data_IF_095256408399
#
_entry.id   IF_095256408399
#
_cell.length_a   1.000
_cell.length_b   1.000
_cell.length_c   1.000
_cell.angle_alpha   90.00
_cell.angle_beta   90.00
_cell.angle_gamma   90.00
#
_symmetry.space_group_name_H-M   'P 1'
#
loop_
_entity.id
_entity.type
_entity.pdbx_description
1 polymer ?
#
# COMPACT_ATOMS: atom_id res chain seq x y z
N UNK A 1 -7.73 -39.00 -5.73
CA UNK A 1 -7.72 -37.63 -5.46
C UNK A 1 -7.21 -37.02 -5.98
N UNK A 2 -6.22 -36.70 -7.40
CA UNK A 2 -5.72 -36.29 -7.90
C UNK A 2 -6.00 -35.33 -9.10
N UNK A 3 -7.30 -34.89 -9.57
CA UNK A 3 -7.20 -34.30 -10.65
C UNK A 3 -7.45 -32.56 -10.10
N UNK A 4 -7.51 -32.16 -9.05
CA UNK A 4 -7.55 -30.77 -8.61
C UNK A 4 -6.15 -29.88 -8.90
N UNK A 5 -5.22 -30.63 -8.83
CA UNK A 5 -4.00 -30.15 -8.49
C UNK A 5 -3.47 -29.42 -9.94
N UNK A 6 -4.02 -29.99 -10.92
CA UNK A 6 -3.61 -29.45 -12.18
C UNK A 6 -4.29 -28.33 -12.94
N UNK A 7 -5.18 -28.38 -12.38
CA UNK A 7 -6.16 -27.01 -12.99
C UNK A 7 -5.74 -25.55 -12.28
N UNK A 8 -5.14 -25.32 -11.51
CA UNK A 8 -4.64 -24.17 -11.14
C UNK A 8 -3.16 -23.82 -11.60
N UNK A 9 -2.36 -24.91 -11.58
CA UNK A 9 -0.85 -24.65 -12.14
C UNK A 9 -0.89 -23.87 -13.36
N UNK A 10 -1.81 -23.87 -14.41
CA UNK A 10 -1.74 -23.03 -15.31
C UNK A 10 -1.94 -21.41 -14.67
N UNK A 11 -0.92 -21.13 -15.31
CA UNK A 11 -1.42 -19.12 -15.17
C UNK A 11 -2.24 -18.57 -15.88
N UNK A 12 -3.18 -18.15 -15.68
CA UNK A 12 -4.74 -17.66 -16.16
C UNK A 12 -5.38 -18.44 -16.54
N UNK A 13 -5.24 -19.19 -15.06
CA UNK A 13 -6.61 -19.92 -14.98
C UNK A 13 -7.77 -19.37 -14.19
N UNK A 14 -9.02 -19.50 -14.07
CA UNK A 14 -10.17 -18.73 -13.82
C UNK A 14 -10.70 -20.04 -12.80
N UNK A 15 -10.95 -18.83 -11.48
CA UNK A 15 -11.34 -19.46 -10.35
C UNK A 15 -12.43 -18.58 -9.31
N UNK A 16 -13.15 -19.19 -9.13
CA UNK A 16 -14.41 -18.88 -8.47
C UNK A 16 -14.45 -18.73 -6.69
N UNK A 17 -14.79 -17.96 -6.21
CA UNK A 17 -14.88 -17.93 -4.78
C UNK A 17 -15.71 -18.95 -4.07
N UNK A 18 -15.57 -19.91 -3.08
CA UNK A 18 -16.39 -21.02 -2.79
C UNK A 18 -17.04 -20.22 -1.31
N UNK A 19 -18.29 -20.07 -1.63
CA UNK A 19 -19.17 -19.23 -0.89
C UNK A 19 -20.12 -20.17 0.18
N UNK A 20 -20.00 -21.61 -0.10
CA UNK A 20 -20.04 -22.89 0.77
C UNK A 20 -19.31 -23.90 0.90
N UNK A 21 -18.71 -23.16 1.57
CA UNK A 21 -17.61 -23.96 2.35
C UNK A 21 -17.95 -24.51 3.16
N UNK A 22 -17.50 -26.05 3.53
CA UNK A 22 -18.01 -26.91 4.35
C UNK A 22 -17.68 -26.29 5.96
N UNK A 23 -17.93 -26.43 7.40
CA UNK A 23 -17.69 -25.80 8.37
C UNK A 23 -16.50 -26.28 8.74
N UNK A 24 -16.03 -27.21 8.35
CA UNK A 24 -14.83 -28.16 9.28
C UNK A 24 -13.52 -27.26 8.08
N UNK A 25 -13.98 -26.96 6.70
CA UNK A 25 -12.58 -26.39 6.26
C UNK A 25 -12.97 -24.81 6.92
N UNK A 26 -13.81 -23.76 7.33
CA UNK A 26 -13.42 -23.16 7.85
C UNK A 26 -13.11 -22.98 9.40
N UNK A 27 -13.63 -24.01 9.95
CA UNK A 27 -12.71 -24.10 11.38
C UNK A 27 -11.57 -24.42 11.26
N UNK A 28 -11.10 -25.44 10.38
CA UNK A 28 -9.48 -25.31 9.73
C UNK A 28 -8.37 -24.48 9.06
N UNK A 29 -9.60 -23.15 9.02
CA UNK A 29 -8.22 -21.87 8.42
C UNK A 29 -7.52 -21.23 9.68
N UNK A 30 -6.51 -20.44 9.59
CA UNK A 30 -5.85 -19.78 10.29
C UNK A 30 -6.61 -18.27 10.55
N UNK A 31 -6.40 -17.62 11.47
CA UNK A 31 -6.85 -16.33 11.86
C UNK A 31 -6.57 -15.72 10.95
N UNK A 32 -5.63 -15.86 9.62
CA UNK A 32 -4.81 -14.40 8.56
C UNK A 32 -6.15 -15.24 7.81
N UNK A 33 -6.00 -16.39 7.55
CA UNK A 33 -6.62 -16.85 6.27
C UNK A 33 -8.52 -16.49 6.42
N UNK A 34 -8.95 -16.59 7.63
CA UNK A 34 -10.68 -16.27 7.80
C UNK A 34 -10.74 -14.75 7.61
N UNK A 35 -9.46 -13.40 8.14
CA UNK A 35 -9.66 -12.24 7.32
C UNK A 35 -9.43 -12.60 6.23
N UNK A 36 -9.00 -13.26 5.41
CA UNK A 36 -8.92 -12.73 3.65
C UNK A 36 -10.05 -13.49 3.13
N UNK A 37 -10.91 -15.12 3.93
CA UNK A 37 -11.82 -15.31 3.36
C UNK A 37 -13.32 -14.15 3.57
N UNK A 38 -13.59 -13.28 4.91
CA UNK A 38 -14.44 -12.25 5.17
C UNK A 38 -14.28 -11.05 3.73
N UNK A 39 -12.76 -10.69 3.59
CA UNK A 39 -12.15 -9.73 2.94
C UNK A 39 -12.84 -10.08 1.16
N UNK A 40 -12.60 -11.03 0.94
CA UNK A 40 -13.15 -11.43 -0.64
C UNK A 40 -14.46 -12.12 -0.72
N UNK A 41 -15.16 -11.93 0.39
CA UNK A 41 -16.49 -12.44 0.80
C UNK A 41 -17.30 -10.94 0.13
N UNK A 42 -16.64 -9.88 0.98
CA UNK A 42 -16.94 -8.05 0.38
C UNK A 42 -17.12 -7.91 -1.22
N UNK A 43 -16.02 -8.26 -1.57
CA UNK A 43 -15.37 -7.83 -2.41
C UNK A 43 -16.90 -8.08 -3.91
N UNK A 44 -17.85 -9.13 -3.43
CA UNK A 44 -18.85 -9.54 -4.56
C UNK A 44 -18.31 -9.85 -5.65
N UNK A 45 -17.10 -9.80 -5.90
CA UNK A 45 -16.80 -10.52 -7.16
C UNK A 45 -16.81 -12.11 -7.43
N UNK A 46 -17.71 -12.23 -8.84
CA UNK A 46 -18.52 -13.71 -9.39
C UNK A 46 -16.85 -14.16 -9.55
N UNK A 47 -15.62 -14.01 -10.53
CA UNK A 47 -14.22 -15.09 -10.83
C UNK A 47 -13.39 -14.07 -10.22
N UNK A 48 -12.23 -14.97 -10.25
CA UNK A 48 -10.80 -14.51 -10.28
C UNK A 48 -9.60 -14.79 -11.09
N UNK A 49 -8.86 -13.71 -11.79
CA UNK A 49 -7.77 -14.67 -12.39
C UNK A 49 -6.69 -15.22 -11.43
N UNK A 50 -6.37 -16.07 -12.04
CA UNK A 50 -4.55 -17.00 -11.13
C UNK A 50 -3.87 -16.16 -11.75
N UNK A 51 -2.74 -15.27 -11.11
CA UNK A 51 -2.03 -14.46 -11.65
C UNK A 51 -0.16 -15.83 -11.42
N UNK A 52 -0.62 -16.04 -10.11
CA UNK A 52 0.48 -17.36 -9.81
C UNK A 52 0.50 -17.58 -8.74
N UNK A 53 0.70 -18.57 -8.49
CA UNK A 53 0.71 -20.07 -7.46
C UNK A 53 1.78 -19.53 -6.77
N UNK A 54 2.09 -19.27 -5.51
CA UNK A 54 2.88 -19.00 -4.64
C UNK A 54 3.62 -20.12 -4.01
N UNK A 55 2.58 -20.99 -3.43
CA UNK A 55 3.19 -22.50 -3.49
C UNK A 55 1.88 -23.39 -3.00
N UNK A 56 2.16 -24.41 -2.70
CA UNK A 56 1.14 -25.30 -2.80
C UNK A 56 0.04 -24.97 -1.89
N UNK A 57 0.09 -23.91 -1.25
CA UNK A 57 -0.93 -23.66 -0.16
C UNK A 57 -1.93 -22.15 -0.49
N UNK A 58 -0.90 -21.79 -1.39
CA UNK A 58 -1.40 -20.13 -1.67
C UNK A 58 -0.72 -19.56 -3.44
N UNK A 59 -2.00 -18.38 -3.63
CA UNK A 59 -2.30 -17.88 -5.13
C UNK A 59 -2.47 -16.90 -4.87
N UNK A 60 -2.27 -16.14 -6.05
CA UNK A 60 -2.18 -14.73 -6.25
C UNK A 60 -3.22 -14.56 -6.92
N UNK A 61 -4.32 -13.98 -6.93
CA UNK A 61 -5.37 -13.72 -8.07
C UNK A 61 -5.61 -12.48 -7.98
N UNK A 62 -6.38 -12.01 -9.04
CA UNK A 62 -7.44 -10.71 -9.12
C UNK A 62 -8.19 -11.09 -9.32
N UNK A 63 -9.43 -9.95 -8.85
CA UNK A 63 -10.77 -10.49 -8.77
C UNK A 63 -11.33 -9.45 -10.41
N UNK A 64 -12.38 -10.30 -11.16
CA UNK A 64 -13.10 -10.06 -12.26
C UNK A 64 -14.28 -9.42 -12.11
N UNK A 65 -14.65 -8.81 -13.00
CA UNK A 65 -16.06 -8.00 -13.12
C UNK A 65 -16.16 -7.75 -14.01
N UNK A 66 -17.76 -8.27 -14.68
CA UNK A 66 -18.50 -8.68 -15.65
C UNK A 66 -18.51 -7.15 -16.20
N UNK A 67 -18.73 -6.13 -15.62
CA UNK A 67 -19.02 -4.76 -15.77
C UNK A 67 -17.67 -3.70 -15.82
N UNK A 68 -17.51 -2.99 -16.35
CA UNK A 68 -15.85 -1.46 -16.24
C UNK A 68 -16.58 -0.84 -15.32
N UNK A 69 -16.08 -1.42 -13.61
CA UNK A 69 -16.56 -0.62 -12.67
C UNK A 69 -15.23 0.39 -12.43
N UNK A 70 -14.28 0.62 -13.02
CA UNK A 70 -13.16 1.46 -12.76
C UNK A 70 -12.64 2.10 -13.94
N UNK A 71 -11.30 2.99 -13.78
CA UNK A 71 -10.68 3.78 -14.94
C UNK A 71 -9.43 2.43 -14.47
N UNK A 72 -8.78 1.52 -13.94
CA UNK A 72 -8.23 1.03 -13.50
C UNK A 72 -8.08 -0.41 -13.62
N UNK A 73 -9.10 -0.59 -14.79
CA UNK A 73 -9.88 -2.01 -15.50
C UNK A 73 -9.38 -2.42 -16.40
N UNK A 74 -8.46 -3.44 -16.94
CA UNK A 74 -8.29 -3.57 -18.35
C UNK A 74 -9.01 -4.94 -18.83
N UNK A 75 -9.59 -4.80 -19.74
CA UNK A 75 -10.95 -5.84 -20.94
C UNK A 75 -9.67 -6.89 -21.08
N UNK A 76 -10.05 -8.06 -20.53
CA UNK A 76 -9.73 -9.60 -20.72
C UNK A 76 -11.33 -10.27 -21.67
N UNK A 77 -10.61 -11.14 -22.78
CA UNK A 77 -11.18 -12.26 -23.01
C UNK A 77 -11.29 -13.79 -22.48
N UNK A 78 -12.26 -14.10 -22.39
CA UNK A 78 -12.92 -15.81 -21.55
C UNK A 78 -13.70 -15.98 -22.69
N UNK A 79 -13.79 -16.97 -23.42
CA UNK A 79 -14.39 -17.74 -23.93
C UNK A 79 -15.78 -16.85 -24.61
N UNK A 80 -14.65 -15.73 -25.56
CA UNK A 80 -15.37 -14.69 -26.28
C UNK A 80 -16.28 -13.78 -25.42
N UNK A 81 -16.64 -13.90 -24.50
CA UNK A 81 -17.08 -13.01 -23.58
C UNK A 81 -16.12 -11.71 -23.00
N UNK A 82 -16.39 -10.58 -22.92
CA UNK A 82 -15.58 -9.53 -22.31
C UNK A 82 -15.85 -9.50 -21.04
N UNK A 83 -14.68 -9.65 -20.25
CA UNK A 83 -14.70 -9.02 -18.59
C UNK A 83 -12.98 -8.42 -18.41
N UNK A 84 -13.53 -7.71 -17.09
CA UNK A 84 -12.37 -6.28 -16.56
C UNK A 84 -12.31 -7.42 -15.50
N UNK A 85 -10.61 -7.12 -15.60
CA UNK A 85 -9.55 -7.25 -14.31
C UNK A 85 -9.22 -6.25 -13.74
N UNK A 86 -9.42 -5.73 -12.19
CA UNK A 86 -8.94 -4.48 -11.71
C UNK A 86 -7.45 -4.90 -11.10
N UNK A 87 -6.32 -4.21 -12.23
CA UNK A 87 -4.45 -4.80 -11.84
C UNK A 87 -4.58 -3.79 -10.28
N UNK A 88 -5.11 -3.10 -9.61
CA UNK A 88 -4.48 -2.21 -8.66
C UNK A 88 -4.43 -2.95 -7.76
N UNK A 89 -5.22 -4.43 -7.32
CA UNK A 89 -6.04 -4.95 -5.88
C UNK A 89 -5.38 -6.59 -6.58
N UNK A 90 -4.48 -7.03 -5.95
CA UNK A 90 -4.04 -8.59 -6.14
C UNK A 90 -4.18 -8.83 -4.36
N UNK A 91 -4.98 -10.27 -4.40
CA UNK A 91 -5.24 -10.61 -2.87
C UNK A 91 -4.00 -11.99 -3.12
N UNK A 92 -3.62 -12.28 -1.81
CA UNK A 92 -3.01 -14.06 -1.96
C UNK A 92 -3.68 -14.76 -0.77
N UNK A 93 -4.45 -15.75 -1.53
CA UNK A 93 -5.28 -16.18 -1.11
C UNK A 93 -5.08 -17.83 -1.15
N UNK A 94 -5.63 -18.38 0.10
CA UNK A 94 -5.00 -20.23 0.35
C UNK A 94 -6.22 -20.41 -1.16
N UNK A 95 -5.27 -21.79 -1.07
CA UNK A 95 -5.78 -22.46 -2.32
C UNK A 95 -7.32 -22.97 -1.97
N UNK A 96 -7.31 -23.68 -0.48
CA UNK A 96 -8.36 -24.57 0.12
C UNK A 96 -10.26 -23.69 -0.38
N UNK A 97 -9.82 -22.16 -0.38
CA UNK A 97 -11.14 -21.43 -0.22
C UNK A 97 -11.46 -20.87 -1.85
N UNK A 98 -10.86 -21.61 -2.91
CA UNK A 98 -10.89 -21.54 -4.32
C UNK A 98 -11.61 -22.49 -4.80
N UNK A 99 -12.57 -21.96 -5.65
CA UNK A 99 -12.81 -23.10 -6.70
C UNK A 99 -12.66 -23.43 -8.50
N UNK A 100 -11.81 -24.27 -8.82
CA UNK A 100 -11.65 -23.70 -10.26
C UNK A 100 -12.67 -24.38 -11.05
N UNK A 101 -12.76 -23.00 -12.13
CA UNK A 101 -14.40 -23.12 -12.68
C UNK A 101 -13.60 -23.83 -14.25
N UNK A 102 -14.20 -25.17 -14.00
CA UNK A 102 -13.78 -26.14 -15.49
C UNK A 102 -14.64 -25.32 -16.95
N UNK A 103 -13.85 -25.08 -18.10
CA UNK A 103 -13.99 -24.67 -19.00
C UNK A 103 -13.80 -23.43 -18.86
N UNK A 104 -13.90 -22.25 -18.45
CA UNK A 104 -13.12 -21.09 -18.57
C UNK A 104 -11.56 -20.53 -18.02
N UNK A 105 -11.23 -20.34 -19.28
CA UNK A 105 -9.17 -19.91 -19.13
C UNK A 105 -9.72 -18.84 -20.30
N UNK A 106 -8.71 -18.29 -20.05
CA UNK A 106 -7.90 -17.04 -20.73
C UNK A 106 -7.56 -17.95 -21.75
N UNK A 107 -8.00 -17.35 -23.24
CA UNK A 107 -7.46 -17.35 -24.57
C UNK A 107 -5.71 -17.48 -24.92
N UNK A 108 -5.33 -15.42 -24.35
CA UNK A 108 -3.79 -15.78 -24.14
C UNK A 108 -3.57 -15.47 -22.62
N UNK A 109 -3.17 -16.56 -22.29
CA UNK A 109 -3.10 -16.22 -20.63
C UNK A 109 -1.96 -15.28 -20.48
N UNK A 110 -0.51 -15.98 -20.96
CA UNK A 110 0.77 -15.02 -20.68
C UNK A 110 1.17 -13.38 -21.65
N UNK A 111 0.36 -13.56 -22.29
CA UNK A 111 -0.03 -11.88 -22.57
C UNK A 111 -0.82 -11.13 -22.07
N UNK A 112 -1.83 -11.80 -21.53
CA UNK A 112 -2.53 -10.85 -20.75
C UNK A 112 -2.19 -10.59 -18.91
N UNK A 113 -1.79 -12.38 -18.70
CA UNK A 113 -0.89 -11.43 -17.68
C UNK A 113 0.66 -10.45 -17.53
N UNK A 114 1.47 -10.38 -18.79
CA UNK A 114 2.17 -10.07 -19.04
C UNK A 114 1.54 -8.41 -18.51
N UNK A 115 0.71 -8.33 -19.26
CA UNK A 115 0.18 -6.83 -20.03
C UNK A 115 -0.52 -6.32 -18.52
N UNK A 116 -0.96 -7.23 -17.15
CA UNK A 116 -1.66 -7.14 -16.28
C UNK A 116 -0.49 -6.44 -15.51
N UNK A 117 0.56 -7.13 -15.65
CA UNK A 117 1.91 -6.94 -14.56
C UNK A 117 2.89 -5.54 -14.85
N UNK A 118 2.60 -4.89 -15.98
CA UNK A 118 2.93 -3.72 -16.45
C UNK A 118 2.03 -3.04 -16.17
N UNK A 119 1.01 -2.96 -16.43
CA UNK A 119 -0.08 -2.13 -15.99
C UNK A 119 0.55 -1.83 -14.44
N UNK A 120 0.17 -2.51 -13.73
CA UNK A 120 0.48 -2.33 -12.33
C UNK A 120 1.59 -1.75 -11.74
N UNK A 121 2.63 -1.91 -12.50
CA UNK A 121 4.21 -1.27 -12.54
C UNK A 121 3.61 -0.31 -12.56
N UNK A 122 3.63 0.35 -13.68
CA UNK A 122 3.29 1.87 -14.54
C UNK A 122 2.39 2.58 -12.98
N UNK A 123 1.56 2.56 -12.51
CA UNK A 123 0.37 2.55 -11.58
C UNK A 123 1.64 2.84 -10.08
N UNK A 124 2.52 1.76 -9.38
CA UNK A 124 3.13 1.77 -8.51
C UNK A 124 4.40 2.87 -9.12
N UNK A 125 4.87 2.87 -10.21
CA UNK A 125 6.03 4.11 -10.46
C UNK A 125 5.29 5.28 -10.40
N UNK A 126 3.62 5.56 -11.31
CA UNK A 126 3.27 6.60 -10.67
C UNK A 126 3.03 7.40 -8.90
N UNK A 127 2.53 6.31 -8.46
CA UNK A 127 2.72 6.51 -7.03
C UNK A 127 3.67 6.82 -6.40
N UNK A 128 4.78 6.15 -6.65
CA UNK A 128 6.15 6.61 -5.87
C UNK A 128 6.65 7.80 -6.51
N UNK A 129 6.31 8.36 -7.50
CA UNK A 129 6.40 9.64 -8.70
C UNK A 129 6.04 10.45 -7.33
N UNK A 130 4.82 10.63 -7.11
CA UNK A 130 3.72 11.76 -6.37
C UNK A 130 4.11 11.69 -4.51
N UNK A 131 4.68 10.15 -4.22
CA UNK A 131 4.92 10.56 -2.78
C UNK A 131 6.38 11.08 -2.76
N UNK A 132 7.44 10.89 -4.34
CA UNK A 132 8.78 11.64 -3.49
C UNK A 132 8.23 13.35 -4.38
N UNK A 133 7.41 13.29 -5.38
CA UNK A 133 7.83 14.91 -5.29
C UNK A 133 6.89 15.83 -3.99
N UNK A 134 6.14 14.64 -3.26
CA UNK A 134 5.90 15.26 -1.95
C UNK A 134 6.05 15.45 -1.07
N UNK A 135 7.22 14.79 -0.67
CA UNK A 135 8.54 14.52 -0.17
C UNK A 135 9.68 15.71 -0.32
N UNK A 136 9.85 16.00 -1.36
CA UNK A 136 10.68 17.23 -1.92
C UNK A 136 9.79 18.59 -1.80
N UNK A 137 9.03 18.71 -1.69
CA UNK A 137 8.07 20.21 -1.38
C UNK A 137 8.04 20.15 0.13
N UNK A 138 7.96 18.92 1.11
CA UNK A 138 8.19 19.06 1.98
C UNK A 138 9.63 19.72 3.13
N UNK A 139 9.96 18.98 2.41
CA UNK A 139 11.43 18.97 2.47
C UNK A 139 12.11 20.69 2.26
N UNK A 140 11.58 21.26 1.24
CA UNK A 140 11.54 22.75 0.83
C UNK A 140 10.88 23.95 1.92
N UNK A 141 9.57 23.16 1.81
CA UNK A 141 9.14 24.15 3.22
C UNK A 141 9.69 24.35 4.58
N UNK A 142 10.28 22.94 5.32
CA UNK A 142 11.10 22.47 6.38
C UNK A 142 12.20 23.43 6.14
N UNK A 143 12.74 23.78 5.02
CA UNK A 143 14.18 24.43 4.60
C UNK A 143 13.84 26.54 4.82
N UNK A 144 12.41 26.49 3.38
CA UNK A 144 12.23 28.09 3.85
C UNK A 144 11.87 28.38 5.66
N UNK A 145 11.44 27.65 6.19
CA UNK A 145 10.66 28.02 7.42
C UNK A 145 11.87 27.84 8.93
N UNK A 146 13.32 27.12 8.78
CA UNK A 146 14.19 27.67 8.91
C UNK A 146 15.01 28.74 8.58
N UNK A 147 15.30 29.31 7.04
CA UNK A 147 16.19 30.34 6.73
C UNK A 147 14.57 31.57 7.48
N UNK A 148 13.49 31.34 7.22
CA UNK A 148 12.40 32.61 7.71
C UNK A 148 12.88 32.78 9.42
N UNK A 149 13.25 31.50 10.26
CA UNK A 149 13.53 31.79 11.66
C UNK A 149 15.10 32.73 11.95
N UNK A 150 15.72 31.90 11.21
CA UNK A 150 16.98 31.86 11.01
C UNK A 150 16.99 34.09 10.75
N UNK A 151 16.35 34.04 9.85
CA UNK A 151 16.48 36.03 9.35
C UNK A 151 15.29 36.56 10.51
N UNK A 152 14.25 36.26 10.69
CA UNK A 152 13.87 36.45 12.54
C UNK A 152 15.19 36.52 13.07
N UNK A 153 15.94 35.67 13.95
CA UNK A 153 16.52 35.92 15.07
C UNK A 153 17.74 36.98 14.40
N UNK A 154 18.15 36.84 13.12
CA UNK A 154 19.21 38.33 12.83
C UNK A 154 18.21 39.61 12.59
N UNK A 155 17.37 39.83 12.29
CA UNK A 155 16.63 41.30 12.52
C UNK A 155 16.51 41.15 14.03
N UNK A 156 15.90 40.45 14.93
CA UNK A 156 16.18 40.79 16.56
C UNK A 156 17.22 41.26 17.06
N UNK A 157 18.62 40.40 16.48
CA UNK A 157 19.68 41.03 17.37
C UNK A 157 20.07 42.44 16.45
N UNK A 158 19.70 42.80 15.34
CA UNK A 158 19.54 44.28 15.11
C UNK A 158 19.65 45.25 15.60
N UNK A 159 18.25 45.05 16.72
CA UNK A 159 17.43 45.23 17.44
C UNK A 159 18.07 45.15 19.18
N UNK A 160 19.43 44.35 19.38
CA UNK A 160 19.25 44.39 20.70
C UNK A 160 20.47 45.42 21.10
N UNK A 161 19.87 46.03 22.04
CA UNK A 161 20.54 47.28 22.80
C UNK A 161 21.98 46.53 23.23
N UNK A 162 23.26 46.78 23.03
CA UNK A 162 24.14 46.12 24.39
C UNK A 162 23.89 45.87 25.33
N UNK A 163 23.88 45.11 25.66
CA UNK A 163 23.59 44.95 27.58
C UNK A 163 24.38 45.64 28.28
N UNK A 164 23.54 46.37 29.10
CA UNK A 164 24.85 47.25 29.76
C UNK A 164 25.49 46.51 30.67
N UNK A 165 26.76 47.14 30.59
CA UNK A 165 27.95 46.76 31.26
C UNK A 165 27.75 45.91 32.70
N UNK A 166 26.74 46.79 33.62
CA UNK A 166 26.69 46.26 34.79
C UNK A 166 25.55 45.33 35.18
N UNK A 167 25.03 44.87 34.33
CA UNK A 167 23.97 43.64 34.06
C UNK A 167 25.00 42.71 33.40
N UNK A 168 26.26 42.49 32.84
CA UNK A 168 26.77 41.96 32.20
C UNK A 168 27.84 41.24 33.42
N UNK A 169 28.18 42.25 34.13
CA UNK A 169 29.23 41.89 35.25
C UNK A 169 28.45 41.07 36.36
N UNK A 170 27.19 41.42 36.58
CA UNK A 170 26.51 40.69 37.49
C UNK A 170 26.40 39.45 36.86
N UNK A 171 26.08 38.75 35.88
CA UNK A 171 25.90 37.71 35.21
C UNK A 171 27.23 36.93 35.51
N UNK A 172 28.57 37.58 35.45
CA UNK A 172 29.65 36.87 35.33
C UNK A 172 29.91 36.25 36.73
N UNK A 173 29.32 37.14 37.73
CA UNK A 173 30.31 37.21 39.22
C UNK A 173 28.55 37.26 40.42
N UNK A 174 27.85 36.56 39.96
CA UNK A 174 26.37 36.92 41.04
C UNK A 174 26.55 36.53 42.63
N UNK A 175 27.87 36.65 42.96
CA UNK A 175 28.17 36.91 44.36
C UNK A 175 29.80 38.08 44.13
N UNK A 176 29.45 38.49 42.83
CA UNK A 176 31.36 39.63 43.67
C UNK A 176 30.46 41.02 44.43
N UNK A 177 29.07 41.13 44.76
CA UNK A 177 28.85 42.51 45.29
C UNK A 177 27.96 42.15 46.79
N UNK A 178 29.20 42.15 47.72
CA UNK A 178 28.95 41.36 49.15
C UNK A 178 28.47 42.82 49.82
N UNK A 179 27.21 43.02 49.90
CA UNK A 179 26.42 43.81 50.57
C UNK A 179 26.93 43.17 51.90
N UNK A 180 28.33 43.90 52.81
CA UNK A 180 28.59 43.75 54.34
C UNK A 180 27.21 44.29 55.00
N UNK A 181 26.47 43.11 55.31
CA UNK A 181 25.67 43.70 56.58
C UNK A 181 26.13 44.43 57.91
N UNK A 182 26.52 45.35 58.03
CA UNK A 182 26.94 46.37 59.38
C UNK A 182 25.88 45.98 60.46
N UNK A 183 27.00 45.59 61.50
CA UNK A 183 26.77 44.97 62.64
C UNK A 183 26.32 46.01 63.71
#
# INVERSE_FOLDING_TARGET
MEMRLNDFNRRGAICAFNKALPQEVLDGLNSEELVIYRAIEKLQAKFFVVMKRINDTYMLVAPVFETQKKRDCKGIRVNNRRFWVNFMTFYVVPEKIMEAVPGKYLDYSYKTICAIYDSHNNVLREKWRKENEKRIMDQEHRRMARERKKNERRCNMDYLYPVPEYLQRAARRPYSGGLMAAR
#
